data_IF_367866552491
#
_entry.id   IF_367866552491
#
_cell.length_a   1.000
_cell.length_b   1.000
_cell.length_c   1.000
_cell.angle_alpha   90.00
_cell.angle_beta   90.00
_cell.angle_gamma   90.00
#
_symmetry.space_group_name_H-M   'P 1'
#
loop_
_entity.id
_entity.type
_entity.pdbx_description
1 polymer ?
#
# COMPACT_ATOMS: atom_id res chain seq x y z
N UNK A 1 -53.51 -70.18 9.13
CA UNK A 1 -53.98 -69.96 7.70
C UNK A 1 -54.19 -68.89 7.35
N UNK A 2 -53.89 -68.51 5.66
CA UNK A 2 -51.99 -68.99 5.57
C UNK A 2 -51.83 -67.64 4.78
N UNK A 3 -50.50 -67.46 4.86
CA UNK A 3 -49.24 -68.01 3.98
C UNK A 3 -47.99 -67.32 4.12
N UNK A 4 -47.17 -68.00 4.57
CA UNK A 4 -46.28 -69.23 3.69
C UNK A 4 -45.69 -68.56 2.46
N UNK A 5 -44.32 -68.85 1.83
CA UNK A 5 -43.19 -69.74 2.75
C UNK A 5 -42.08 -69.66 1.58
N UNK A 6 -40.65 -69.25 2.31
CA UNK A 6 -39.49 -69.24 1.82
C UNK A 6 -39.15 -70.26 1.22
N UNK A 7 -38.94 -70.80 0.17
CA UNK A 7 -38.15 -72.15 -0.46
C UNK A 7 -37.60 -71.04 -1.69
N UNK A 8 -36.10 -72.01 -2.95
CA UNK A 8 -34.89 -72.58 -1.88
C UNK A 8 -33.89 -73.18 -3.09
N UNK A 9 -32.80 -73.10 -2.64
CA UNK A 9 -31.70 -73.91 -3.55
C UNK A 9 -31.23 -73.19 -4.90
N UNK A 10 -30.05 -74.07 -5.63
CA UNK A 10 -29.25 -74.23 -4.88
C UNK A 10 -27.87 -73.99 -5.85
N UNK A 11 -26.83 -73.97 -5.29
CA UNK A 11 -25.87 -74.97 -5.71
C UNK A 11 -25.31 -75.94 -7.00
N UNK A 12 -24.15 -75.35 -7.41
CA UNK A 12 -23.63 -76.70 -8.28
C UNK A 12 -22.62 -75.90 -9.21
N UNK A 13 -20.79 -75.96 -9.06
CA UNK A 13 -20.38 -75.97 -9.63
C UNK A 13 -19.74 -76.81 -10.53
N UNK A 14 -18.49 -77.45 -11.30
CA UNK A 14 -17.49 -76.17 -11.46
C UNK A 14 -17.05 -76.86 -12.92
N UNK A 15 -15.59 -76.35 -13.17
CA UNK A 15 -14.10 -76.78 -13.82
C UNK A 15 -14.39 -76.98 -15.82
N UNK A 16 -13.56 -76.00 -16.39
CA UNK A 16 -12.43 -76.44 -17.07
C UNK A 16 -12.70 -76.21 -19.25
N UNK A 17 -12.08 -76.17 -19.26
CA UNK A 17 -11.54 -75.65 -20.89
C UNK A 17 -12.17 -75.56 -22.64
N UNK A 18 -12.10 -74.86 -23.08
CA UNK A 18 -10.74 -74.40 -23.53
C UNK A 18 -10.57 -74.47 -25.09
N UNK A 19 -10.90 -73.40 -26.10
CA UNK A 19 -10.82 -74.04 -27.20
C UNK A 19 -10.78 -72.95 -28.22
N UNK A 20 -9.59 -72.34 -28.68
CA UNK A 20 -9.40 -71.04 -29.54
C UNK A 20 -9.95 -70.94 -31.15
N UNK A 21 -10.69 -69.89 -30.93
CA UNK A 21 -10.88 -69.74 -32.86
C UNK A 21 -10.87 -68.16 -33.10
N UNK A 22 -9.70 -67.80 -33.77
CA UNK A 22 -9.36 -66.48 -34.18
C UNK A 22 -10.26 -65.55 -35.29
N UNK A 23 -10.81 -64.38 -34.63
CA UNK A 23 -11.60 -63.94 -36.21
C UNK A 23 -11.33 -62.35 -35.98
N UNK A 24 -10.52 -61.83 -37.04
CA UNK A 24 -10.26 -60.77 -37.21
C UNK A 24 -10.92 -59.31 -36.53
N UNK A 25 -10.70 -58.75 -35.78
CA UNK A 25 -10.80 -57.27 -35.62
C UNK A 25 -9.80 -56.06 -36.33
N UNK A 26 -9.60 -55.41 -37.03
CA UNK A 26 -8.95 -54.36 -37.62
C UNK A 26 -8.65 -53.45 -36.26
N UNK A 27 -7.28 -53.11 -36.06
CA UNK A 27 -6.87 -51.88 -35.52
C UNK A 27 -6.33 -51.08 -35.94
N UNK A 28 -6.65 -49.84 -36.06
CA UNK A 28 -6.08 -48.56 -36.46
C UNK A 28 -4.77 -48.48 -36.13
N UNK A 29 -3.77 -48.28 -36.59
CA UNK A 29 -1.85 -47.76 -36.31
C UNK A 29 -2.47 -46.56 -35.44
N UNK A 30 -2.09 -46.78 -34.18
CA UNK A 30 -2.04 -45.79 -33.13
C UNK A 30 -1.16 -45.21 -33.83
N UNK A 31 -1.36 -43.62 -34.53
CA UNK A 31 -0.74 -42.49 -34.55
C UNK A 31 0.30 -42.20 -32.92
N UNK A 32 1.42 -42.11 -33.11
CA UNK A 32 2.70 -41.92 -31.94
C UNK A 32 2.30 -40.51 -32.14
N UNK A 33 1.40 -40.13 -31.28
CA UNK A 33 1.22 -38.74 -30.69
C UNK A 33 2.72 -38.49 -30.10
N UNK A 34 3.45 -37.74 -31.14
CA UNK A 34 4.38 -36.51 -30.60
C UNK A 34 4.12 -36.23 -29.76
N UNK A 35 4.93 -36.17 -28.23
CA UNK A 35 4.63 -35.52 -27.07
C UNK A 35 5.62 -34.00 -27.71
N UNK A 36 4.07 -32.93 -27.86
CA UNK A 36 4.86 -31.44 -27.93
C UNK A 36 5.27 -31.34 -26.75
N UNK A 37 6.68 -30.90 -27.21
CA UNK A 37 7.75 -30.20 -26.56
C UNK A 37 7.02 -29.84 -25.07
N UNK A 38 7.80 -30.21 -23.86
CA UNK A 38 7.48 -29.88 -22.51
C UNK A 38 7.48 -28.30 -22.92
N UNK A 39 6.62 -27.53 -22.04
CA UNK A 39 6.64 -26.35 -21.66
C UNK A 39 7.69 -25.63 -21.59
N UNK A 40 8.66 -25.02 -22.14
CA UNK A 40 9.56 -24.07 -21.66
C UNK A 40 9.10 -23.47 -20.45
N UNK A 41 9.95 -23.70 -19.24
CA UNK A 41 9.50 -23.19 -17.96
C UNK A 41 9.61 -21.63 -18.14
N UNK A 42 7.93 -20.92 -17.67
CA UNK A 42 7.69 -19.62 -17.61
C UNK A 42 9.29 -19.03 -16.33
N UNK A 43 10.21 -18.28 -17.12
CA UNK A 43 10.75 -17.66 -16.29
C UNK A 43 10.20 -17.25 -15.50
N UNK A 44 9.96 -17.46 -14.17
CA UNK A 44 9.14 -16.59 -12.96
C UNK A 44 10.18 -15.56 -12.73
N UNK A 45 9.67 -14.22 -13.33
CA UNK A 45 10.55 -13.07 -12.59
C UNK A 45 10.44 -12.92 -11.63
N UNK A 46 11.67 -13.33 -11.15
CA UNK A 46 12.20 -12.65 -9.36
C UNK A 46 11.62 -11.29 -9.06
N UNK A 47 10.34 -11.09 -8.47
CA UNK A 47 9.44 -10.42 -8.09
C UNK A 47 10.77 -10.00 -7.05
N UNK A 48 11.89 -9.84 -7.14
CA UNK A 48 12.88 -8.42 -5.82
C UNK A 48 12.15 -8.14 -5.44
N UNK A 49 11.97 -8.28 -4.15
CA UNK A 49 10.92 -7.84 -2.82
C UNK A 49 12.12 -7.03 -2.56
N UNK A 50 12.08 -5.55 -3.01
CA UNK A 50 12.54 -4.19 -3.18
C UNK A 50 12.93 -4.92 -1.06
N UNK A 51 14.52 -4.49 -0.56
CA UNK A 51 15.01 -4.50 0.07
C UNK A 51 13.71 -3.77 1.76
N UNK A 52 12.90 -4.42 2.28
CA UNK A 52 12.17 -3.40 3.17
C UNK A 52 12.81 -2.95 4.17
N UNK A 53 13.85 -2.29 3.79
CA UNK A 53 14.77 -1.12 5.00
C UNK A 53 13.60 -0.72 6.27
N UNK A 54 12.58 -1.37 6.62
CA UNK A 54 12.11 -0.54 8.11
C UNK A 54 13.63 -0.56 8.84
N UNK A 55 13.65 0.72 9.50
CA UNK A 55 14.42 0.99 10.53
C UNK A 55 14.21 0.33 11.55
N UNK A 56 15.58 -0.30 11.91
CA UNK A 56 15.10 -0.66 13.04
C UNK A 56 14.63 0.04 14.71
N UNK A 57 13.59 -0.05 15.03
CA UNK A 57 12.85 0.33 16.35
C UNK A 57 13.50 1.15 17.50
N UNK A 58 14.82 0.09 17.17
CA UNK A 58 16.12 0.65 18.79
C UNK A 58 16.85 1.28 18.12
N UNK A 59 16.85 1.86 16.96
CA UNK A 59 17.76 3.34 16.59
C UNK A 59 16.97 4.39 16.09
N UNK A 60 15.89 4.76 17.19
CA UNK A 60 15.82 5.83 16.96
C UNK A 60 16.29 7.23 16.31
N UNK A 61 16.02 7.56 15.01
CA UNK A 61 16.91 8.93 14.40
C UNK A 61 15.90 10.34 14.77
N UNK A 62 17.20 11.29 15.97
CA UNK A 62 16.07 12.66 16.38
C UNK A 62 16.08 13.08 14.97
N UNK A 63 14.83 14.05 15.18
CA UNK A 63 14.03 14.88 14.32
C UNK A 63 13.18 14.37 12.93
N UNK A 64 13.55 12.82 13.03
CA UNK A 64 12.67 12.23 12.04
C UNK A 64 11.44 11.35 13.00
N UNK A 65 10.21 11.36 11.84
CA UNK A 65 8.95 10.87 12.18
C UNK A 65 9.45 9.41 12.39
N UNK A 66 9.77 8.66 13.36
CA UNK A 66 9.73 7.19 13.46
C UNK A 66 8.51 6.57 14.72
N UNK A 67 7.68 6.15 14.11
CA UNK A 67 6.68 6.04 14.67
C UNK A 67 5.62 4.37 14.13
N UNK A 68 4.56 4.56 14.07
CA UNK A 68 3.88 3.71 13.28
C UNK A 68 4.04 3.65 11.65
N UNK A 69 4.74 4.57 11.17
CA UNK A 69 5.04 4.81 9.74
C UNK A 69 5.71 3.76 8.95
N UNK A 70 5.48 3.08 8.15
CA UNK A 70 6.02 2.22 7.09
C UNK A 70 6.46 3.22 6.27
N UNK A 71 6.38 3.91 5.73
CA UNK A 71 6.79 5.46 5.14
C UNK A 71 5.83 6.98 5.28
N UNK A 72 7.00 7.75 5.68
CA UNK A 72 6.15 9.00 5.24
C UNK A 72 7.00 10.08 4.70
N UNK A 73 6.30 10.73 3.79
CA UNK A 73 7.46 11.34 3.11
C UNK A 73 6.94 12.78 2.77
N UNK A 74 7.41 14.12 2.56
CA UNK A 74 6.89 15.29 1.90
C UNK A 74 6.32 15.38 0.83
N UNK A 75 5.59 15.60 -0.04
CA UNK A 75 5.26 16.18 -1.53
C UNK A 75 4.49 17.50 -1.51
N UNK A 76 4.83 17.40 -3.10
CA UNK A 76 4.26 18.11 -3.91
C UNK A 76 2.26 18.28 -3.63
N UNK A 77 1.94 17.21 -3.90
CA UNK A 77 0.55 16.38 -3.69
C UNK A 77 0.52 15.05 -3.22
N UNK A 78 -0.68 14.44 -4.20
CA UNK A 78 -0.90 12.94 -3.98
C UNK A 78 -1.87 12.44 -4.75
N UNK A 79 -1.49 11.34 -5.54
CA UNK A 79 -2.72 10.90 -6.37
C UNK A 79 -3.39 9.57 -5.68
N UNK A 80 -4.59 9.30 -6.26
CA UNK A 80 -5.73 7.95 -5.98
C UNK A 80 -5.37 7.40 -6.88
N UNK A 81 -4.76 6.05 -6.74
CA UNK A 81 -4.66 5.32 -7.71
C UNK A 81 -5.79 4.41 -7.25
N UNK A 82 -6.64 4.13 -8.38
CA UNK A 82 -7.48 3.22 -8.27
C UNK A 82 -7.03 1.89 -8.87
N UNK A 83 -6.55 1.10 -8.11
CA UNK A 83 -6.06 0.08 -8.53
C UNK A 83 -6.89 -0.81 -8.48
N UNK A 84 -6.80 -1.70 -10.15
CA UNK A 84 -7.18 -2.73 -10.36
C UNK A 84 -6.48 -3.96 -10.27
N UNK A 85 -5.71 -4.41 -9.75
CA UNK A 85 -4.73 -5.46 -9.73
C UNK A 85 -4.87 -6.48 -9.10
N UNK A 86 -5.59 -7.14 -9.28
CA UNK A 86 -6.98 -8.43 -9.51
C UNK A 86 -6.92 -9.45 -10.41
N UNK A 87 -7.18 -10.40 -10.34
CA UNK A 87 -7.78 -11.53 -11.39
C UNK A 87 -8.93 -10.78 -11.54
N UNK A 88 -9.72 -10.98 -12.88
CA UNK A 88 -10.32 -9.98 -13.15
C UNK A 88 -12.03 -10.81 -12.50
N UNK A 89 -12.42 -10.20 -11.53
CA UNK A 89 -13.63 -10.25 -10.54
C UNK A 89 -13.01 -10.14 -9.05
N UNK A 90 -12.01 -10.29 -8.58
CA UNK A 90 -11.39 -9.90 -7.38
C UNK A 90 -10.82 -8.19 -7.44
N UNK A 91 -11.89 -7.60 -7.01
CA UNK A 91 -11.98 -5.96 -6.71
C UNK A 91 -11.51 -5.64 -5.72
N UNK A 92 -9.69 -5.33 -5.57
CA UNK A 92 -9.22 -4.89 -4.51
C UNK A 92 -9.90 -3.32 -4.52
N UNK A 93 -11.01 -2.69 -4.15
CA UNK A 93 -11.67 -1.50 -4.22
C UNK A 93 -10.80 -0.38 -3.04
N UNK A 94 -9.53 -0.50 -3.04
CA UNK A 94 -8.86 0.14 -1.67
C UNK A 94 -7.72 1.66 -2.43
N UNK A 95 -8.40 2.61 -2.79
CA UNK A 95 -7.87 3.66 -3.54
C UNK A 95 -6.58 3.65 -2.07
N UNK A 96 -5.44 3.40 -3.59
CA UNK A 96 -3.96 3.83 -3.25
C UNK A 96 -3.29 5.65 -3.15
N UNK A 97 -2.95 6.05 -1.91
CA UNK A 97 -2.33 7.07 -1.86
C UNK A 97 -1.33 7.60 -2.24
N UNK A 98 -0.71 7.81 -3.14
CA UNK A 98 0.74 8.16 -3.96
C UNK A 98 1.39 9.25 -3.29
N UNK A 99 2.27 9.54 -2.99
CA UNK A 99 2.81 11.25 -3.00
C UNK A 99 3.47 11.17 -4.97
N UNK A 100 3.36 12.90 -4.86
CA UNK A 100 3.44 13.27 -6.10
C UNK A 100 4.95 14.23 -5.57
N UNK A 101 5.56 13.43 -6.17
CA UNK A 101 7.35 14.29 -5.90
C UNK A 101 7.70 13.93 -4.80
N UNK A 102 8.14 12.79 -4.30
CA UNK A 102 8.13 12.23 -2.92
C UNK A 102 9.64 12.71 -2.53
N UNK A 103 9.46 13.83 -1.20
CA UNK A 103 11.10 13.80 -0.80
C UNK A 103 10.94 15.32 -0.93
N UNK A 104 10.24 15.95 -1.63
CA UNK A 104 10.23 17.85 -2.00
C UNK A 104 10.08 18.54 -0.85
N UNK A 105 11.20 19.23 -0.73
CA UNK A 105 11.23 20.31 0.67
C UNK A 105 11.54 21.10 0.35
N UNK A 106 11.11 21.86 -1.13
CA UNK A 106 11.81 23.12 -1.24
C UNK A 106 10.52 23.33 -1.91
N UNK A 107 9.79 24.64 -1.76
CA UNK A 107 8.73 24.96 -2.55
C UNK A 107 8.67 26.53 -2.79
N UNK A 108 7.68 27.18 -3.26
CA UNK A 108 7.33 28.52 -3.70
C UNK A 108 6.25 29.16 -2.51
N UNK A 109 6.59 30.31 -3.13
CA UNK A 109 5.50 31.08 -2.16
C UNK A 109 4.22 31.21 -2.16
N UNK A 110 3.71 30.96 -3.73
CA UNK A 110 2.37 31.00 -4.35
C UNK A 110 1.84 29.37 -3.40
N UNK A 111 2.74 28.56 -3.75
CA UNK A 111 2.41 26.71 -3.35
C UNK A 111 0.79 26.58 -2.34
N UNK A 112 0.01 25.94 -3.22
CA UNK A 112 -1.09 25.97 -2.56
C UNK A 112 -0.91 25.27 -0.92
N UNK A 113 -0.43 24.00 -1.23
CA UNK A 113 -0.53 23.44 0.01
C UNK A 113 1.02 22.33 0.16
N UNK A 114 1.71 22.39 0.85
CA UNK A 114 2.24 21.31 0.87
C UNK A 114 1.91 19.72 1.88
N UNK A 115 2.41 19.09 1.31
CA UNK A 115 1.79 17.86 1.55
C UNK A 115 2.37 16.52 2.22
N UNK A 116 1.86 15.76 3.86
CA UNK A 116 2.27 15.04 4.12
C UNK A 116 1.89 13.79 3.80
N UNK A 117 2.47 13.08 2.81
CA UNK A 117 1.34 11.64 2.63
C UNK A 117 2.53 10.44 3.21
N UNK A 118 1.88 9.21 4.15
CA UNK A 118 2.27 8.68 4.64
C UNK A 118 1.28 7.04 4.57
N UNK A 119 2.18 5.71 4.89
CA UNK A 119 2.08 4.58 4.83
C UNK A 119 1.85 4.11 6.31
N UNK A 120 0.80 3.31 7.41
CA UNK A 120 0.84 2.55 8.09
C UNK A 120 0.48 1.49 8.24
N UNK A 121 1.02 0.24 9.10
CA UNK A 121 0.33 -0.49 9.24
C UNK A 121 -0.85 -0.83 9.65
N UNK A 122 -2.12 -2.14 9.48
CA UNK A 122 -3.13 -2.10 9.75
C UNK A 122 -3.52 -1.62 11.76
N UNK A 123 -4.04 -0.78 11.97
CA UNK A 123 -4.08 0.10 13.45
C UNK A 123 -5.13 -1.02 14.18
N UNK A 124 -4.45 -1.93 15.30
CA UNK A 124 -5.20 -2.36 16.27
C UNK A 124 -6.36 -1.06 16.80
N UNK A 125 -6.24 0.08 17.19
CA UNK A 125 -6.89 1.16 17.45
C UNK A 125 -6.77 2.68 16.62
N UNK A 126 -8.10 2.86 15.84
CA UNK A 126 -8.23 4.32 15.30
C UNK A 126 -7.17 5.30 15.87
N UNK A 127 -6.44 5.80 15.20
CA UNK A 127 -5.68 7.39 15.93
C UNK A 127 -5.46 8.41 14.78
N UNK A 128 -5.28 9.47 15.74
CA UNK A 128 -5.28 10.97 14.67
C UNK A 128 -3.69 11.04 14.61
N UNK A 129 -3.76 11.50 13.31
CA UNK A 129 -2.53 11.77 12.44
C UNK A 129 -2.77 13.23 12.56
N UNK A 130 -1.80 14.09 13.21
CA UNK A 130 -1.63 16.07 13.00
C UNK A 130 -0.31 15.96 12.79
N UNK A 131 -0.31 17.27 12.35
CA UNK A 131 0.94 18.45 11.96
C UNK A 131 0.72 19.75 12.53
N UNK A 132 1.73 20.36 13.06
CA UNK A 132 2.06 21.57 13.36
C UNK A 132 2.93 22.14 12.42
N UNK A 133 3.15 23.55 11.63
CA UNK A 133 4.36 24.16 10.86
C UNK A 133 4.52 25.29 11.77
N UNK A 134 5.95 25.73 11.61
CA UNK A 134 6.60 26.79 12.50
C UNK A 134 7.57 27.48 11.37
N UNK A 135 7.48 28.75 11.62
CA UNK A 135 8.73 29.59 10.77
C UNK A 135 9.92 28.93 11.88
N UNK A 136 10.80 28.48 11.25
CA UNK A 136 12.22 28.04 12.18
C UNK A 136 13.35 29.28 11.67
N UNK A 137 14.17 29.72 12.10
CA UNK A 137 14.90 30.58 12.40
C UNK A 137 16.34 30.18 11.53
N UNK A 138 17.58 31.09 11.61
CA UNK A 138 18.60 30.78 11.37
C UNK A 138 19.84 29.89 12.22
N UNK A 139 19.09 29.70 13.75
CA UNK A 139 19.65 29.24 15.09
C UNK A 139 18.68 27.95 15.23
N UNK A 140 17.69 28.05 14.66
CA UNK A 140 16.65 26.53 15.08
C UNK A 140 15.87 26.49 15.68
N UNK A 141 15.30 28.12 15.94
CA UNK A 141 14.18 28.43 16.39
C UNK A 141 13.24 28.34 16.40
N UNK A 142 12.00 28.09 17.05
CA UNK A 142 10.41 28.29 16.32
C UNK A 142 9.61 29.36 17.08
N UNK A 143 8.97 29.67 16.04
CA UNK A 143 8.15 30.91 15.77
C UNK A 143 6.96 30.99 16.36
N UNK A 144 6.71 31.63 17.40
CA UNK A 144 5.25 31.00 18.25
C UNK A 144 4.17 32.49 17.59
N UNK A 145 3.04 32.15 17.51
CA UNK A 145 2.32 30.58 17.09
C UNK A 145 2.59 30.14 16.23
N UNK A 146 2.30 28.42 15.93
CA UNK A 146 2.45 27.90 14.73
C UNK A 146 1.72 28.52 13.26
N UNK A 147 1.94 28.29 12.07
CA UNK A 147 1.55 28.80 10.87
C UNK A 147 0.57 28.49 10.38
N UNK A 148 0.20 27.07 10.91
CA UNK A 148 -1.25 26.45 10.68
C UNK A 148 -0.93 25.02 11.38
N UNK A 149 -1.79 23.92 11.21
CA UNK A 149 -2.02 22.54 11.93
C UNK A 149 -2.74 21.91 11.08
N UNK A 150 -2.91 20.87 11.00
CA UNK A 150 -3.88 19.61 10.24
C UNK A 150 -4.11 18.68 10.83
N UNK A 151 -5.06 18.13 10.78
CA UNK A 151 -5.19 16.69 11.56
C UNK A 151 -6.18 15.55 10.65
N UNK A 152 -5.82 14.30 10.53
CA UNK A 152 -6.47 13.19 9.87
C UNK A 152 -6.73 12.05 10.71
N UNK A 153 -8.03 11.49 10.95
CA UNK A 153 -8.11 10.94 11.65
C UNK A 153 -8.19 9.33 10.82
N UNK A 154 -7.34 8.42 11.34
CA UNK A 154 -7.23 7.62 10.68
C UNK A 154 -7.93 5.99 11.18
N UNK A 155 -9.06 5.69 10.49
CA UNK A 155 -10.04 4.32 11.11
C UNK A 155 -8.88 2.92 10.98
N UNK A 156 -9.51 1.73 11.54
CA UNK A 156 -8.78 0.40 11.88
C UNK A 156 -7.90 -0.16 10.48
N UNK A 157 -8.97 0.24 9.94
CA UNK A 157 -8.79 -0.27 7.99
C UNK A 157 -8.00 0.33 6.99
N UNK A 158 -7.83 1.75 7.72
CA UNK A 158 -7.06 2.81 6.33
C UNK A 158 -5.53 2.64 6.72
N UNK A 159 -4.87 2.41 5.94
CA UNK A 159 -3.34 2.05 5.57
C UNK A 159 -2.76 3.95 4.84
N UNK A 160 -3.46 4.34 4.45
CA UNK A 160 -2.34 5.66 4.00
C UNK A 160 -3.39 6.42 3.72
N UNK A 161 -2.73 7.84 4.21
CA UNK A 161 -3.07 9.42 4.56
C UNK A 161 -2.46 10.41 4.34
N UNK A 162 -3.11 11.71 4.21
CA UNK A 162 -2.15 12.29 3.99
C UNK A 162 -2.86 13.87 4.85
N UNK A 163 -1.92 14.74 5.13
CA UNK A 163 -1.96 15.96 6.05
C UNK A 163 -1.45 16.97 5.41
N UNK A 164 -2.20 18.12 4.76
CA UNK A 164 -2.24 19.66 4.08
C UNK A 164 -1.96 20.59 5.09
N UNK A 165 -0.98 21.05 4.33
CA UNK A 165 -0.03 22.02 5.03
C UNK A 165 -0.27 23.36 4.48
N UNK A 166 -1.55 23.61 4.57
CA UNK A 166 -1.78 25.04 3.75
C UNK A 166 -1.22 25.94 3.86
N UNK A 167 -1.05 27.04 2.49
CA UNK A 167 -0.83 28.45 2.59
C UNK A 167 -1.77 29.57 3.34
N UNK A 168 -0.85 30.14 4.20
CA UNK A 168 -1.68 31.24 5.22
C UNK A 168 -2.52 32.29 4.45
N UNK A 169 -3.17 32.45 5.08
CA UNK A 169 -3.85 33.71 3.60
C UNK A 169 -2.47 34.89 3.28
N UNK A 170 -1.77 35.19 4.30
CA UNK A 170 -0.71 36.39 3.33
C UNK A 170 0.47 35.38 2.20
N UNK A 171 0.22 34.29 2.25
CA UNK A 171 1.18 33.64 1.77
C UNK A 171 2.24 32.94 2.35
N UNK A 172 3.28 32.13 2.04
CA UNK A 172 3.87 31.43 2.80
C UNK A 172 5.89 32.24 2.48
N UNK A 173 6.12 33.10 3.58
CA UNK A 173 7.24 33.66 4.11
C UNK A 173 8.21 33.16 3.89
N UNK A 174 9.52 33.45 2.94
CA UNK A 174 10.46 32.86 2.39
C UNK A 174 11.22 32.76 3.59
N UNK A 175 11.91 31.65 4.19
CA UNK A 175 12.88 31.00 4.81
C UNK A 175 12.48 29.30 5.12
N UNK A 176 13.08 29.10 6.06
CA UNK A 176 12.89 28.05 6.94
C UNK A 176 11.90 27.34 7.86
N UNK A 177 11.08 25.91 7.55
CA UNK A 177 9.63 25.58 8.24
C UNK A 177 10.05 24.12 8.86
N UNK A 178 9.85 24.20 10.13
CA UNK A 178 10.07 23.20 10.90
C UNK A 178 8.40 22.26 10.87
N UNK A 179 7.79 20.83 10.75
CA UNK A 179 6.60 20.71 10.94
C UNK A 179 6.89 19.65 12.27
N UNK A 180 6.42 19.77 13.22
CA UNK A 180 5.96 18.84 14.35
C UNK A 180 5.08 17.75 14.00
N UNK A 181 5.12 16.25 14.45
CA UNK A 181 4.15 15.25 13.67
C UNK A 181 3.99 14.64 15.00
N UNK A 182 2.15 14.59 15.02
CA UNK A 182 1.52 13.64 16.31
C UNK A 182 0.60 12.94 15.74
N UNK A 183 0.86 11.67 16.74
CA UNK A 183 -0.10 10.65 16.60
C UNK A 183 -0.85 10.86 18.16
N UNK A 184 -2.40 10.43 18.27
CA UNK A 184 -2.62 10.31 19.26
C UNK A 184 -4.14 9.45 19.24
N UNK A 185 -3.91 8.51 19.87
CA UNK A 185 -5.89 7.62 20.51
C UNK A 185 -6.51 8.51 19.79
N UNK A 186 -7.89 7.80 19.48
CA UNK A 186 -9.12 8.85 19.36
C UNK A 186 -9.54 9.39 20.87
N UNK A 187 -9.91 10.44 20.84
CA UNK A 187 -10.23 11.14 22.49
C UNK A 187 -9.37 11.90 22.98
N UNK A 188 -8.03 11.75 22.79
CA UNK A 188 -6.72 11.93 23.13
C UNK A 188 -6.44 13.78 22.70
N UNK A 189 -5.93 14.53 23.12
CA UNK A 189 -5.23 16.15 22.77
C UNK A 189 -4.36 15.65 21.58
N UNK A 190 -4.59 15.76 20.05
CA UNK A 190 -3.57 15.20 19.29
C UNK A 190 -2.49 16.69 19.70
N UNK A 191 -1.98 17.44 19.55
CA UNK A 191 -0.75 18.51 19.96
C UNK A 191 -0.48 18.80 21.37
N UNK A 192 -0.28 17.33 22.01
CA UNK A 192 0.54 17.09 23.16
C UNK A 192 2.05 16.90 23.15
N UNK A 193 2.63 17.53 23.55
CA UNK A 193 4.02 16.85 23.93
C UNK A 193 4.17 15.15 24.14
N UNK A 194 3.74 14.62 24.75
CA UNK A 194 3.70 13.15 24.66
C UNK A 194 3.54 12.42 23.17
N UNK A 195 2.61 13.15 22.61
CA UNK A 195 2.14 12.54 21.62
C UNK A 195 2.81 12.57 20.04
N UNK A 196 4.14 13.62 20.24
CA UNK A 196 4.73 14.13 19.36
C UNK A 196 5.86 13.08 18.91
N UNK A 197 5.66 12.58 17.67
CA UNK A 197 6.58 11.27 16.91
C UNK A 197 7.68 11.89 16.03
N UNK A 198 7.63 12.78 16.32
CA UNK A 198 9.17 13.17 15.19
C UNK A 198 9.07 14.73 14.08
N UNK A 199 9.70 14.91 13.59
CA UNK A 199 9.87 16.36 13.15
C UNK A 199 10.45 16.01 11.40
N UNK A 200 9.67 17.01 10.55
CA UNK A 200 10.15 17.33 9.12
C UNK A 200 10.53 18.37 8.72
N UNK A 201 11.33 19.02 7.85
CA UNK A 201 11.89 20.33 7.46
C UNK A 201 11.49 20.79 6.00
N UNK A 202 10.94 21.74 6.06
CA UNK A 202 10.90 22.50 4.29
C UNK A 202 11.16 23.61 4.60
N UNK A 203 11.94 24.14 2.72
CA UNK A 203 11.93 25.33 2.75
C UNK A 203 11.11 26.28 1.81
N UNK A 204 10.67 27.71 1.79
CA UNK A 204 9.91 28.14 1.22
C UNK A 204 11.45 29.32 0.23
N UNK A 205 11.52 28.85 -0.44
CA UNK A 205 12.58 29.92 -1.31
C UNK A 205 11.86 30.43 -3.02
N UNK A 206 11.94 32.15 -3.06
CA UNK A 206 11.99 32.31 -4.68
C UNK A 206 12.30 31.51 -5.98
N UNK A 207 11.35 31.03 -6.47
CA UNK A 207 11.48 30.49 -7.72
C UNK A 207 11.58 31.31 -8.59
N UNK A 208 12.38 31.19 -9.91
CA UNK A 208 12.97 32.40 -10.79
C UNK A 208 10.94 32.29 -11.60
N UNK A 209 10.34 33.14 -12.09
CA UNK A 209 9.14 32.93 -12.66
C UNK A 209 9.69 31.94 -13.94
N UNK A 210 9.10 31.33 -14.44
CA UNK A 210 9.57 30.61 -15.86
C UNK A 210 8.75 32.37 -17.06
N UNK A 211 9.59 32.66 -17.51
CA UNK A 211 9.81 33.82 -18.22
C UNK A 211 8.83 33.46 -19.18
N UNK A 212 7.58 34.62 -19.24
CA UNK A 212 6.63 34.65 -19.94
C UNK A 212 6.60 34.33 -21.66
N UNK A 213 6.22 33.49 -21.90
CA UNK A 213 6.19 33.03 -23.75
C UNK A 213 5.32 34.55 -23.93
N UNK A 214 6.21 35.54 -24.34
CA UNK A 214 5.46 36.73 -25.28
C UNK A 214 5.24 36.19 -27.10
N UNK A 215 3.86 35.48 -27.09
CA UNK A 215 3.49 35.25 -28.42
C UNK A 215 3.41 36.93 -28.64
N UNK A 216 3.86 37.27 -29.95
CA UNK A 216 3.89 38.30 -30.62
C UNK A 216 2.58 38.01 -31.83
#
# INVERSE_FOLDING_TARGET
MPHGTDRAKGLGGPVIAGATLVLACVMPVGSIASARDLLVPKEQAVTEIDPTNTPSLDKQQKNRPQSLFTWIEMAKGYEVEWDSFGRSGWYTQDPRIKPVEPGTTTFAPDTPAVYIVFEVPPLEDPATFSARWYREDEQGKLAEPPVGQDSLFVPWHEKQGFLELRKPPAGWAIGNYLVKVYISPEGQQAFHAANEVGTMRFKVVTQPSPAGTTSK
#
